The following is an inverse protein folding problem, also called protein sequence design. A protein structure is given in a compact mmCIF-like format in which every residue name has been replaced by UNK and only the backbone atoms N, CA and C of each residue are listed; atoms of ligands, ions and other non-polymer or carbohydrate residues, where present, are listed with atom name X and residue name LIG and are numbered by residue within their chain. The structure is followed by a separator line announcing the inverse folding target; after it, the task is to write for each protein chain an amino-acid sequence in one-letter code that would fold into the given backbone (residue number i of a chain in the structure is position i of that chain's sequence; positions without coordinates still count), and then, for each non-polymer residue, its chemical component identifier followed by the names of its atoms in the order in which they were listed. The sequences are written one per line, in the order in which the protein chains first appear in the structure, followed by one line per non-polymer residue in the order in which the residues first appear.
data_IF_199645100735
#
_entry.id   IF_199645100735
#
_cell.length_a   1.000
_cell.length_b   1.000
_cell.length_c   1.000
_cell.angle_alpha   90.00
_cell.angle_beta   90.00
_cell.angle_gamma   90.00
#
_symmetry.space_group_name_H-M   'P 1'
#
loop_
_entity.id
_entity.type
_entity.pdbx_description
1 polymer ?
#
# COMPACT_ATOMS: atom_id res chain seq x y z
N UNK A 1 29.94 12.71 -15.16
CA UNK A 1 29.41 11.15 -13.61
C UNK A 1 28.11 11.58 -12.88
N UNK A 2 27.20 11.16 -13.07
CA UNK A 2 25.79 11.30 -12.66
C UNK A 2 25.62 10.56 -11.09
N UNK A 3 25.77 11.34 -10.26
CA UNK A 3 25.27 10.59 -8.89
C UNK A 3 24.43 9.73 -8.60
N UNK A 4 23.80 8.59 -8.73
CA UNK A 4 22.81 8.23 -8.46
C UNK A 4 21.82 8.80 -7.44
N UNK A 5 20.94 9.15 -7.87
CA UNK A 5 19.93 9.80 -7.01
C UNK A 5 19.31 8.61 -5.73
N UNK A 6 19.38 8.83 -4.59
CA UNK A 6 19.33 8.15 -3.68
C UNK A 6 17.59 7.77 -3.85
N UNK A 7 17.09 6.92 -4.76
CA UNK A 7 16.02 6.15 -5.14
C UNK A 7 15.36 5.71 -3.10
N UNK A 8 14.31 6.49 -3.51
CA UNK A 8 12.92 6.14 -2.78
C UNK A 8 13.48 4.47 -2.59
N UNK A 9 13.41 3.44 -1.30
CA UNK A 9 13.04 2.37 -1.32
C UNK A 9 11.62 2.02 -1.41
N UNK A 10 11.34 0.86 -2.85
CA UNK A 10 10.04 0.48 -3.04
C UNK A 10 9.86 -1.05 -3.19
N UNK A 11 8.88 -1.80 -2.47
CA UNK A 11 8.06 -2.99 -3.06
C UNK A 11 7.13 -2.84 -3.74
N UNK A 12 6.94 -4.40 -4.51
CA UNK A 12 5.47 -3.96 -5.44
C UNK A 12 5.01 -5.35 -5.07
N UNK A 13 3.63 -5.76 -5.46
CA UNK A 13 3.09 -6.76 -5.54
C UNK A 13 2.01 -7.10 -6.25
N UNK A 14 1.43 -7.86 -7.20
CA UNK A 14 -0.17 -7.97 -7.68
C UNK A 14 -0.49 -8.85 -7.03
N UNK A 15 -1.71 -9.22 -6.71
CA UNK A 15 -2.93 -9.82 -5.88
C UNK A 15 -3.48 -10.41 -6.72
N UNK A 16 -4.22 -11.68 -6.94
CA UNK A 16 -5.31 -11.80 -7.85
C UNK A 16 -6.59 -11.43 -6.86
N UNK A 17 -7.89 -11.34 -7.20
CA UNK A 17 -9.05 -11.80 -6.01
C UNK A 17 -9.78 -11.96 -6.87
N UNK A 18 -10.75 -12.47 -6.64
CA UNK A 18 -12.35 -13.13 -6.70
C UNK A 18 -13.01 -11.55 -8.03
N UNK A 19 -12.96 -11.94 -8.60
CA UNK A 19 -13.49 -11.48 -10.40
C UNK A 19 -14.60 -10.44 -9.83
N UNK A 20 -15.03 -9.62 -9.86
CA UNK A 20 -16.09 -8.53 -9.77
C UNK A 20 -15.84 -7.96 -8.18
N UNK A 21 -14.78 -8.49 -7.55
CA UNK A 21 -15.14 -7.64 -5.98
C UNK A 21 -15.58 -6.26 -6.06
N UNK A 22 -16.18 -5.80 -5.29
CA UNK A 22 -16.46 -4.32 -5.23
C UNK A 22 -15.24 -3.55 -4.74
N UNK A 23 -14.81 -2.32 -5.35
CA UNK A 23 -13.70 -1.37 -4.99
C UNK A 23 -14.17 -1.20 -4.03
N UNK A 24 -15.18 -0.38 -3.12
CA UNK A 24 -15.55 -0.49 -1.69
C UNK A 24 -15.17 -1.87 -0.54
N UNK A 25 -15.47 -2.81 -1.06
CA UNK A 25 -14.88 -4.08 -0.16
C UNK A 25 -13.49 -4.16 -0.33
N UNK A 26 -12.80 -3.72 -1.19
CA UNK A 26 -11.23 -4.02 -1.46
C UNK A 26 -10.69 -2.72 -0.68
N UNK A 27 -11.62 -1.44 -0.66
CA UNK A 27 -10.78 -0.70 0.07
C UNK A 27 -11.39 0.02 1.57
N UNK A 28 -12.74 -0.60 1.66
CA UNK A 28 -12.84 -1.30 3.62
C UNK A 28 -11.83 -2.16 4.22
N UNK A 29 -11.24 -3.59 3.05
CA UNK A 29 -10.26 -4.28 3.46
C UNK A 29 -9.00 -3.31 3.83
N UNK A 30 -8.62 -2.65 2.70
CA UNK A 30 -6.89 -1.78 2.86
C UNK A 30 -7.27 -1.00 3.66
N UNK A 31 -8.54 -0.42 4.55
CA UNK A 31 -7.73 0.80 5.67
C UNK A 31 -8.22 -0.25 7.00
N UNK A 32 -9.30 -1.28 7.26
CA UNK A 32 -9.09 -1.89 8.24
C UNK A 32 -7.63 -3.02 8.27
N UNK A 33 -7.09 -3.09 7.63
CA UNK A 33 -5.55 -3.67 7.28
C UNK A 33 -4.44 -2.49 7.69
N UNK A 34 -4.40 -0.94 7.51
CA UNK A 34 -4.03 0.25 7.16
C UNK A 34 -3.84 0.30 8.87
N UNK A 35 -5.44 0.43 9.44
CA UNK A 35 -5.39 0.81 10.60
C UNK A 35 -4.78 -0.33 12.05
N UNK A 36 -4.87 -1.33 11.88
CA UNK A 36 -4.29 -2.55 12.28
C UNK A 36 -2.54 -2.50 12.46
N UNK A 37 -1.94 -1.91 11.73
CA UNK A 37 -0.44 -1.47 11.41
C UNK A 37 0.33 -0.88 12.25
N UNK A 38 -0.65 0.39 11.56
CA UNK A 38 -0.33 2.16 12.31
C UNK A 38 -0.89 1.60 13.73
N UNK A 39 -1.52 0.78 14.55
CA UNK A 39 -1.89 0.61 16.41
C UNK A 39 -0.98 -0.08 16.68
N UNK A 40 -0.20 -1.36 15.73
CA UNK A 40 1.13 -1.94 15.95
C UNK A 40 2.65 -1.74 15.59
N UNK A 41 2.59 -0.97 14.61
CA UNK A 41 4.23 0.03 14.10
C UNK A 41 3.97 1.43 13.65
N UNK A 42 4.53 2.15 14.46
CA UNK A 42 4.51 3.58 13.76
C UNK A 42 4.99 3.80 12.62
N UNK A 43 6.24 2.87 12.04
CA UNK A 43 5.81 3.29 10.20
C UNK A 43 4.91 3.22 9.79
N UNK A 44 3.66 2.79 9.78
CA UNK A 44 2.58 2.41 9.10
C UNK A 44 2.15 4.03 8.79
N UNK A 45 1.80 4.88 8.39
CA UNK A 45 0.90 6.05 8.10
C UNK A 45 -0.56 4.96 7.48
N UNK A 46 -1.37 5.37 8.63
CA UNK A 46 -2.52 4.85 8.53
C UNK A 46 -3.87 5.69 7.63
N UNK A 47 -3.50 6.99 7.24
CA UNK A 47 -3.99 8.38 6.95
C UNK A 47 -3.87 7.94 5.50
N UNK A 48 -5.19 7.18 5.27
CA UNK A 48 -5.72 7.74 3.69
C UNK A 48 -6.05 9.27 3.60
N UNK A 49 -4.78 9.80 2.08
CA UNK A 49 -4.74 10.61 1.69
C UNK A 49 -5.43 10.91 0.42
N UNK A 50 -5.46 9.83 -0.41
CA UNK A 50 -6.30 9.74 -1.68
C UNK A 50 -7.03 8.76 -1.85
N UNK A 51 -8.34 8.57 -2.11
CA UNK A 51 -9.42 8.06 -2.58
C UNK A 51 -10.14 7.93 -3.57
N UNK A 52 -10.18 7.52 -4.38
CA UNK A 52 -10.96 7.37 -6.13
C UNK A 52 -11.27 6.44 -6.31
N UNK A 53 -12.76 6.10 -6.05
CA UNK A 53 -13.09 4.56 -6.28
C UNK A 53 -13.29 4.43 -7.91
N UNK A 54 -14.30 5.85 -8.76
CA UNK A 54 -14.53 5.38 -10.01
C UNK A 54 -12.92 4.75 -10.73
N UNK A 55 -11.67 5.07 -10.22
CA UNK A 55 -10.49 4.62 -10.72
C UNK A 55 -9.81 3.49 -10.26
N UNK A 56 -10.85 3.02 -9.21
CA UNK A 56 -9.88 1.89 -7.96
C UNK A 56 -8.59 2.58 -7.37
N UNK A 57 -8.24 3.74 -6.89
CA UNK A 57 -6.91 3.71 -6.39
C UNK A 57 -7.24 3.93 -5.00
N UNK A 58 -6.82 3.86 -3.95
CA UNK A 58 -6.65 4.31 -2.56
C UNK A 58 -4.78 4.71 -2.09
N UNK A 59 -4.62 5.68 -1.80
CA UNK A 59 -3.09 5.64 -1.35
C UNK A 59 -3.04 7.13 -0.28
N UNK A 60 -1.71 6.65 0.93
CA UNK A 60 -1.94 6.85 1.83
C UNK A 60 -0.50 7.87 1.94
N UNK A 61 -0.40 8.34 3.10
CA UNK A 61 0.83 9.26 3.66
C UNK A 61 1.43 9.88 2.44
N UNK A 62 0.58 10.53 1.65
CA UNK A 62 1.01 11.59 0.35
C UNK A 62 2.37 10.90 -0.46
N UNK A 63 1.44 9.47 -0.58
CA UNK A 63 2.73 8.69 -2.18
C UNK A 63 3.46 9.03 -2.93
N UNK A 64 3.36 10.28 -3.46
CA UNK A 64 3.84 11.04 -4.96
C UNK A 64 5.50 11.44 -4.36
N UNK A 65 5.35 11.76 -3.02
CA UNK A 65 6.74 12.65 -2.29
C UNK A 65 7.85 11.68 -2.25
N UNK A 66 8.52 12.21 -2.14
CA UNK A 66 10.06 11.02 -1.75
C UNK A 66 10.50 11.46 -0.96
N UNK A 67 10.34 12.34 0.01
CA UNK A 67 10.63 13.16 1.43
C UNK A 67 10.10 13.02 2.51
N UNK A 68 9.14 11.35 2.66
CA UNK A 68 8.31 11.33 3.65
C UNK A 68 8.72 10.02 4.65
N UNK A 69 8.88 10.09 5.67
CA UNK A 69 9.55 8.88 6.49
C UNK A 69 8.21 8.04 6.81
N UNK A 70 8.28 6.79 6.36
CA UNK A 70 7.39 5.88 6.81
C UNK A 70 6.96 5.26 6.00
N UNK A 71 5.81 4.13 5.69
CA UNK A 71 5.20 3.14 4.73
C UNK A 71 4.25 3.97 4.35
N UNK A 72 4.62 4.09 2.88
CA UNK A 72 2.86 4.44 2.16
C UNK A 72 2.72 3.66 1.20
N UNK A 73 1.32 3.34 1.37
CA UNK A 73 0.50 2.28 -0.02
C UNK A 73 0.16 3.66 -0.63
N UNK A 74 0.26 2.60 -2.12
CA UNK A 74 -0.27 2.58 -2.95
C UNK A 74 -0.94 1.46 -3.27
N UNK A 75 -2.70 1.40 -3.71
CA UNK A 75 -3.34 0.45 -3.93
C UNK A 75 -3.93 0.97 -4.91
N UNK A 76 -3.78 -0.27 -6.66
CA UNK A 76 -4.52 0.23 -7.78
C UNK A 76 -5.70 -0.96 -7.74
N UNK A 77 -7.11 -0.94 -7.93
CA UNK A 77 -7.56 -2.11 -7.89
C UNK A 77 -8.16 -2.05 -9.48
N UNK A 78 -8.25 -3.44 -9.75
CA UNK A 78 -8.71 -3.51 -11.16
C UNK A 78 -10.06 -4.77 -11.24
N UNK A 79 -11.21 -4.07 -11.33
CA UNK A 79 -12.08 -5.12 -10.52
C UNK A 79 -12.83 -6.06 -11.83
N UNK A 80 -12.65 -5.49 -12.80
CA UNK A 80 -12.46 -6.16 -14.12
C UNK A 80 -12.07 -7.29 -14.40
N UNK A 81 -10.51 -7.10 -14.37
CA UNK A 81 -9.22 -8.02 -14.29
C UNK A 81 -9.07 -9.19 -12.94
N UNK A 82 -9.56 -8.49 -11.67
CA UNK A 82 -9.65 -9.25 -10.49
C UNK A 82 -8.43 -8.96 -10.08
N UNK A 83 -7.75 -7.89 -10.14
CA UNK A 83 -6.45 -7.88 -9.80
C UNK A 83 -6.28 -6.58 -8.61
N UNK A 84 -5.55 -6.61 -7.88
CA UNK A 84 -5.33 -5.67 -6.94
C UNK A 84 -3.66 -5.32 -7.40
N UNK A 85 -3.19 -4.43 -7.55
CA UNK A 85 -1.27 -3.90 -7.35
C UNK A 85 -1.53 -3.19 -6.23
N UNK A 86 -0.47 -3.41 -6.02
CA UNK A 86 0.32 -2.49 -5.00
C UNK A 86 1.86 -2.36 -4.42
N UNK A 87 1.81 -1.21 -4.23
CA UNK A 87 3.31 -0.16 -4.03
C UNK A 87 3.13 0.16 -2.46
N UNK A 88 4.53 -0.06 -1.98
CA UNK A 88 4.50 0.48 -0.78
C UNK A 88 6.03 1.00 -0.69
N UNK A 89 6.28 2.38 -0.84
CA UNK A 89 7.31 3.34 -0.34
C UNK A 89 7.85 3.50 0.87
N UNK A 90 9.02 3.52 1.14
CA UNK A 90 9.01 3.36 2.96
C UNK A 90 10.82 3.97 2.64
N UNK A 91 11.03 5.31 2.89
CA UNK A 91 12.05 6.05 3.16
C UNK A 91 12.32 6.19 4.91
N UNK A 92 13.44 6.01 5.38
CA UNK A 92 14.13 6.67 6.54
C UNK A 92 14.77 7.89 6.35
N UNK A 93 15.57 8.62 6.97
CA UNK A 93 16.58 9.45 6.69
C UNK A 93 17.83 9.02 5.95
N UNK A 94 17.55 10.05 4.82
CA UNK A 94 19.02 9.78 3.79
C UNK A 94 18.57 8.24 2.95
N UNK A 95 16.89 8.32 3.00
CA UNK A 95 16.84 6.51 1.72
C UNK A 95 16.73 6.24 2.28
N UNK A 96 17.11 5.38 3.65
CA UNK A 96 17.71 4.02 4.21
C UNK A 96 16.59 3.32 4.07
N UNK A 97 16.51 1.99 3.86
CA UNK A 97 15.05 1.48 3.55
C UNK A 97 14.59 0.60 4.61
N UNK A 98 13.99 1.04 5.17
CA UNK A 98 13.20 0.45 6.71
C UNK A 98 12.21 -0.60 6.69
N UNK A 99 12.70 -1.43 5.40
CA UNK A 99 12.31 -2.94 5.09
C UNK A 99 10.79 -2.91 4.80
N UNK A 100 10.79 -2.16 3.14
CA UNK A 100 9.77 -2.35 2.11
C UNK A 100 8.89 -3.39 1.85
N UNK A 101 9.94 -4.36 1.51
CA UNK A 101 9.80 -5.84 0.83
C UNK A 101 8.76 -6.59 2.56
N UNK A 102 9.63 -6.50 3.82
CA UNK A 102 8.85 -7.16 4.98
C UNK A 102 7.32 -6.39 4.80
N UNK A 103 7.33 -5.05 5.19
CA UNK A 103 5.93 -4.49 5.11
C UNK A 103 4.78 -4.61 4.30
N UNK A 104 5.47 -4.82 3.16
CA UNK A 104 4.40 -5.10 2.03
C UNK A 104 3.92 -6.26 2.27
N UNK A 105 4.64 -7.47 2.31
CA UNK A 105 4.43 -8.73 2.70
C UNK A 105 3.78 -9.01 3.96
N UNK A 106 3.63 -8.27 5.34
CA UNK A 106 2.89 -8.05 6.20
C UNK A 106 1.16 -7.26 5.94
N UNK A 107 1.32 -6.57 4.75
CA UNK A 107 0.46 -5.79 4.56
C UNK A 107 -0.76 -6.99 3.96
N UNK A 108 0.01 -7.64 2.84
CA UNK A 108 -0.91 -8.47 1.92
C UNK A 108 -1.29 -9.83 2.86
N UNK A 109 -0.52 -10.41 3.59
CA UNK A 109 -1.23 -11.33 4.47
C UNK A 109 -2.32 -10.90 4.97
N UNK A 110 -2.99 -10.15 5.88
CA UNK A 110 -3.97 -9.49 6.55
C UNK A 110 -4.38 -8.83 5.84
N UNK A 111 -4.75 -8.23 4.72
CA UNK A 111 -5.52 -7.82 3.63
C UNK A 111 -6.35 -8.93 2.93
N UNK A 112 -5.83 -9.66 2.43
CA UNK A 112 -5.70 -11.02 1.79
C UNK A 112 -6.82 -11.94 2.69
N UNK A 113 -6.68 -12.06 3.63
CA UNK A 113 -7.72 -12.70 4.63
C UNK A 113 -8.62 -12.16 4.88
N UNK A 114 -8.72 -10.58 5.14
CA UNK A 114 -10.24 -10.02 4.97
C UNK A 114 -11.05 -9.58 3.88
N UNK A 115 -10.34 -10.18 2.41
CA UNK A 115 -10.69 -9.94 1.04
C UNK A 115 -11.94 -11.60 1.48
N UNK A 116 -11.20 -12.52 1.69
CA UNK A 116 -11.68 -13.81 1.88
C UNK A 116 -12.73 -14.11 2.55
N UNK A 117 -12.87 -12.82 3.86
CA UNK A 117 -14.16 -13.26 4.36
C UNK A 117 -15.53 -12.93 3.48
N UNK A 118 -16.63 -13.54 4.15
CA UNK A 118 -17.77 -13.81 3.18
C UNK A 118 -18.47 -12.31 3.62
#
# INVERSE_FOLDING_TARGET
MSEPAHAVPEASATLHIAPQTPTPKVFECARQRLAQLGEDDALWDHKVTREDVPDGVLETGNFPEDNISGFRLHLQHDAAAGKVALRLRGAGAYYVDQGVQAGLKTFEEGFTHCLAAP
#
